data_IF_014630192029
#
_entry.id   IF_014630192029
#
_cell.length_a   1.000
_cell.length_b   1.000
_cell.length_c   1.000
_cell.angle_alpha   90.00
_cell.angle_beta   90.00
_cell.angle_gamma   90.00
#
_symmetry.space_group_name_H-M   'P 1'
#
loop_
_entity.id
_entity.type
_entity.pdbx_description
1 polymer ?
#
# COMPACT_ATOMS: atom_id res chain seq x y z
N UNK A 1 18.48 0.66 5.77
CA UNK A 1 17.87 0.21 4.67
C UNK A 1 16.19 -0.36 5.16
N UNK A 2 15.27 0.04 4.72
CA UNK A 2 13.83 -0.54 5.31
C UNK A 2 13.75 -2.00 4.64
N UNK A 3 13.50 -2.84 5.33
CA UNK A 3 13.49 -4.20 5.01
C UNK A 3 11.40 -4.31 3.78
N UNK A 4 12.14 -4.97 3.21
CA UNK A 4 10.66 -5.32 1.78
C UNK A 4 9.99 -6.51 2.71
N UNK A 5 10.33 -7.07 3.34
CA UNK A 5 9.49 -8.32 3.96
C UNK A 5 8.78 -7.85 5.19
N UNK A 6 9.37 -6.45 5.41
CA UNK A 6 8.55 -6.29 6.55
C UNK A 6 7.44 -5.43 5.85
N UNK A 7 7.93 -4.31 4.55
CA UNK A 7 6.60 -3.63 4.29
C UNK A 7 6.07 -4.55 3.72
N UNK A 8 5.75 -5.50 2.75
CA UNK A 8 5.14 -6.70 2.42
C UNK A 8 3.98 -7.27 3.20
N UNK A 9 4.58 -7.37 4.95
CA UNK A 9 4.23 -8.21 5.27
C UNK A 9 2.60 -6.80 5.72
N UNK A 10 2.85 -5.44 6.38
CA UNK A 10 2.18 -3.98 6.63
C UNK A 10 1.56 -4.20 5.35
N UNK A 11 1.62 -4.52 3.78
CA UNK A 11 0.31 -4.30 3.16
C UNK A 11 -0.25 -5.48 3.08
N UNK A 12 0.05 -6.70 3.24
CA UNK A 12 -0.91 -7.58 3.37
C UNK A 12 -1.63 -7.82 4.83
N UNK A 13 -1.27 -7.17 5.71
CA UNK A 13 -2.13 -6.56 6.80
C UNK A 13 -3.10 -5.97 6.52
N UNK A 14 -2.50 -4.84 5.72
CA UNK A 14 -3.98 -3.92 5.93
C UNK A 14 -4.72 -4.49 4.08
N UNK A 15 -4.60 -5.08 3.54
CA UNK A 15 -5.55 -6.09 2.88
C UNK A 15 -6.57 -6.74 3.90
N UNK A 16 -6.40 -7.39 4.96
CA UNK A 16 -6.98 -8.07 5.66
C UNK A 16 -8.07 -7.45 6.01
N UNK A 17 -7.57 -5.47 6.24
CA UNK A 17 -8.54 -4.74 6.94
C UNK A 17 -9.36 -4.02 6.34
N UNK A 18 -9.63 -4.37 4.80
CA UNK A 18 -10.50 -4.05 3.75
C UNK A 18 -12.00 -4.12 4.20
N UNK A 19 -13.10 -3.04 3.37
CA UNK A 19 -14.60 -3.00 4.37
C UNK A 19 -14.92 -2.66 3.12
N UNK A 20 -16.22 -3.04 2.95
CA UNK A 20 -17.25 -3.70 3.71
C UNK A 20 -16.52 -5.38 3.07
N UNK A 21 -16.59 -6.34 3.86
CA UNK A 21 -16.68 -7.62 3.95
C UNK A 21 -15.50 -8.37 4.24
N UNK A 22 -13.88 -6.99 4.26
CA UNK A 22 -13.42 -8.27 4.68
C UNK A 22 -12.19 -8.70 3.62
N UNK A 23 -11.46 -9.76 3.61
CA UNK A 23 -10.59 -10.37 3.24
C UNK A 23 -11.00 -11.03 2.09
N UNK A 24 -12.73 -12.20 2.49
CA UNK A 24 -13.14 -12.88 1.89
C UNK A 24 -14.16 -12.07 0.78
N UNK A 25 -14.30 -10.94 1.00
CA UNK A 25 -14.85 -9.97 -0.68
C UNK A 25 -13.66 -9.67 -1.16
N UNK A 26 -12.63 -9.06 -0.58
CA UNK A 26 -11.75 -9.56 -1.94
C UNK A 26 -11.21 -10.26 -2.79
N UNK A 27 -11.13 -11.34 -2.21
CA UNK A 27 -10.49 -12.99 -2.65
C UNK A 27 -11.74 -13.14 -3.42
N UNK A 28 -13.32 -12.98 -3.14
CA UNK A 28 -14.18 -13.49 -3.78
C UNK A 28 -14.74 -12.35 -5.39
N UNK A 29 -13.86 -11.03 -4.84
CA UNK A 29 -14.15 -10.27 -6.38
C UNK A 29 -12.71 -10.27 -7.22
N UNK A 30 -11.81 -10.96 -6.72
CA UNK A 30 -10.40 -11.07 -7.50
C UNK A 30 -10.52 -11.82 -8.31
N UNK A 31 -10.84 -13.54 -7.83
CA UNK A 31 -10.83 -14.29 -8.59
C UNK A 31 -9.60 -15.12 -9.60
N UNK A 32 -8.47 -14.78 -9.00
CA UNK A 32 -7.49 -15.05 -9.79
C UNK A 32 -6.74 -15.89 -8.87
N UNK A 33 -6.95 -16.09 -7.84
CA UNK A 33 -6.17 -16.53 -6.93
C UNK A 33 -5.18 -16.08 -5.66
N UNK A 34 -4.92 -16.28 -4.44
CA UNK A 34 -4.68 -15.50 -3.48
C UNK A 34 -3.21 -15.42 -3.69
N UNK A 35 -2.18 -16.34 -4.24
CA UNK A 35 -0.78 -15.95 -4.64
C UNK A 35 -0.73 -15.22 -5.09
N UNK A 36 -1.53 -15.07 -6.44
CA UNK A 36 -1.64 -13.79 -7.33
C UNK A 36 -1.92 -12.10 -7.26
N UNK A 37 -3.17 -12.80 -5.72
CA UNK A 37 -3.28 -11.22 -5.65
C UNK A 37 -2.29 -10.42 -4.55
N UNK A 38 -1.65 -11.39 -3.63
CA UNK A 38 -0.24 -11.28 -2.82
C UNK A 38 0.86 -11.05 -3.64
N UNK A 39 0.88 -11.52 -4.45
CA UNK A 39 2.42 -11.18 -5.41
C UNK A 39 2.04 -9.94 -6.16
N UNK A 40 0.27 -9.56 -6.88
CA UNK A 40 -0.03 -7.84 -7.65
C UNK A 40 0.37 -7.04 -6.33
N UNK A 41 -0.38 -7.34 -5.01
CA UNK A 41 0.03 -6.15 -4.15
C UNK A 41 1.64 -5.92 -3.81
N UNK A 42 1.82 -7.30 -3.45
CA UNK A 42 3.56 -6.69 -2.92
C UNK A 42 4.90 -6.39 -4.19
N UNK A 43 4.38 -6.31 -5.48
CA UNK A 43 5.24 -5.99 -6.49
C UNK A 43 5.39 -4.34 -6.29
N UNK A 44 4.83 -3.42 -5.50
CA UNK A 44 4.70 -1.76 -5.22
C UNK A 44 5.82 -1.91 -3.72
N UNK A 45 6.02 -2.68 -2.91
CA UNK A 45 7.07 -2.34 -2.24
C UNK A 45 8.12 -1.71 -2.55
N UNK A 46 8.89 -2.03 -3.58
CA UNK A 46 9.82 -1.55 -3.79
C UNK A 46 10.12 0.04 -3.89
N UNK A 47 8.10 1.00 -4.62
CA UNK A 47 8.51 1.70 -5.02
C UNK A 47 8.42 2.74 -3.46
N UNK A 48 6.98 1.73 -2.81
CA UNK A 48 6.50 2.56 -1.61
C UNK A 48 8.35 2.78 -0.17
N UNK A 49 9.23 1.94 -0.97
CA UNK A 49 10.70 1.72 0.21
C UNK A 49 11.44 3.34 -0.22
N UNK A 50 11.11 3.30 -1.67
CA UNK A 50 11.97 4.19 -2.34
C UNK A 50 11.27 5.58 -2.23
N UNK A 51 10.46 5.70 -1.95
CA UNK A 51 9.45 7.28 -1.73
C UNK A 51 9.82 6.88 0.19
N UNK A 52 9.60 5.99 0.57
CA UNK A 52 9.90 5.90 2.04
C UNK A 52 11.29 6.75 2.29
N UNK A 53 11.92 6.56 1.74
CA UNK A 53 13.67 6.90 1.91
C UNK A 53 14.01 8.26 1.23
N UNK A 54 12.93 8.48 0.24
CA UNK A 54 13.19 9.43 -0.04
C UNK A 54 12.31 10.72 0.64
N UNK A 55 11.48 10.69 1.29
CA UNK A 55 11.01 11.14 2.53
C UNK A 55 11.76 11.63 3.56
N UNK A 56 12.10 10.50 4.25
CA UNK A 56 13.24 9.94 5.07
C UNK A 56 14.50 11.31 5.04
N UNK A 57 15.15 11.44 3.90
CA UNK A 57 16.44 12.47 3.50
C UNK A 57 15.86 13.70 3.50
N UNK A 58 14.18 13.74 2.94
CA UNK A 58 13.75 15.49 2.99
C UNK A 58 13.69 16.02 4.23
N UNK A 59 13.26 14.85 5.13
CA UNK A 59 12.62 15.71 6.50
C UNK A 59 14.09 15.55 7.23
N UNK A 60 15.14 15.20 6.61
CA UNK A 60 16.55 15.15 7.72
C UNK A 60 16.48 13.91 8.88
N UNK A 61 16.12 12.73 7.96
CA UNK A 61 15.63 11.75 8.83
C UNK A 61 14.85 11.26 9.88
N UNK A 62 13.64 12.61 9.99
CA UNK A 62 12.34 12.64 10.83
C UNK A 62 11.56 12.19 10.47
N UNK A 63 10.70 11.12 10.95
CA UNK A 63 9.59 10.45 10.82
C UNK A 63 8.45 10.95 11.79
N UNK A 64 7.26 11.96 11.18
CA UNK A 64 6.31 12.14 12.25
C UNK A 64 5.26 11.14 12.97
N UNK A 65 5.83 10.06 12.65
CA UNK A 65 4.97 8.79 12.88
C UNK A 65 5.59 7.80 12.96
N UNK A 66 4.86 6.47 12.74
CA UNK A 66 4.85 5.12 12.14
C UNK A 66 4.80 4.94 10.50
N UNK A 67 5.55 5.09 9.53
CA UNK A 67 5.55 5.03 8.17
C UNK A 67 4.11 3.71 7.82
N UNK A 68 4.74 2.76 8.17
CA UNK A 68 4.03 1.27 7.93
C UNK A 68 3.08 1.20 8.46
N UNK A 69 2.35 2.04 9.84
CA UNK A 69 0.94 1.54 10.49
C UNK A 69 0.20 3.09 9.15
N UNK A 70 1.01 3.98 8.85
CA UNK A 70 0.26 5.15 8.64
C UNK A 70 0.02 5.33 6.60
N UNK A 71 1.23 4.55 5.94
CA UNK A 71 1.20 4.54 4.99
C UNK A 71 0.92 2.88 4.49
N UNK A 72 2.22 2.03 4.69
CA UNK A 72 1.81 0.41 4.27
C UNK A 72 0.96 -0.29 4.15
N UNK A 73 0.03 -0.46 5.38
CA UNK A 73 -1.28 -1.11 5.49
C UNK A 73 -2.26 -0.08 5.20
N UNK A 74 -2.62 0.92 4.91
CA UNK A 74 -3.13 2.01 4.25
C UNK A 74 -3.09 1.66 2.78
N UNK A 75 -2.18 1.50 2.43
CA UNK A 75 -1.83 0.89 0.90
C UNK A 75 -2.25 -0.54 0.84
N UNK A 76 -2.17 -1.30 1.31
CA UNK A 76 -2.61 -2.51 1.12
C UNK A 76 -4.24 -2.63 1.66
N UNK A 77 -4.69 -1.73 2.30
CA UNK A 77 -6.34 -1.68 2.30
C UNK A 77 -7.09 -1.02 1.11
N UNK A 78 -6.50 -0.01 1.09
CA UNK A 78 -6.92 0.58 -0.27
C UNK A 78 -6.87 0.16 -1.46
N UNK A 79 -6.13 -0.92 -1.76
CA UNK A 79 -5.82 -1.88 -2.74
C UNK A 79 -6.45 -2.83 -2.85
N UNK A 80 -7.08 -3.43 -1.82
CA UNK A 80 -8.25 -4.27 -1.61
C UNK A 80 -10.08 -3.85 -1.56
N UNK A 81 -9.69 -2.84 -1.64
CA UNK A 81 -10.88 -1.80 -1.58
C UNK A 81 -11.19 -1.31 -3.16
N UNK A 82 -10.51 -1.24 -3.89
CA UNK A 82 -9.92 -0.84 -4.97
C UNK A 82 -10.38 -2.07 -5.69
N UNK A 83 -10.12 -3.15 -5.36
CA UNK A 83 -10.82 -4.68 -6.01
C UNK A 83 -12.02 -4.76 -6.15
N UNK A 84 -12.25 -4.82 -5.11
CA UNK A 84 -13.94 -4.89 -4.72
C UNK A 84 -14.79 -3.81 -5.32
N UNK A 85 -14.62 -2.69 -5.45
CA UNK A 85 -15.12 -1.52 -6.31
C UNK A 85 -15.14 -1.41 -7.46
N UNK A 86 -14.26 -2.00 -8.01
CA UNK A 86 -14.08 -2.04 -9.39
C UNK A 86 -14.38 -3.70 -10.23
N UNK A 87 -14.58 -4.51 -9.18
CA UNK A 87 -15.07 -5.83 -9.49
C UNK A 87 -14.51 -6.84 -10.04
N UNK A 88 -13.45 -6.84 -9.20
CA UNK A 88 -11.86 -7.84 -9.54
C UNK A 88 -10.48 -7.02 -9.92
N UNK A 89 -10.93 -6.06 -10.90
CA UNK A 89 -9.71 -5.12 -11.30
C UNK A 89 -8.71 -4.88 -10.35
N UNK A 90 -7.74 -4.69 -10.26
CA UNK A 90 -6.48 -3.88 -9.83
C UNK A 90 -6.32 -2.80 -10.11
N UNK A 91 -5.76 -2.12 -9.10
CA UNK A 91 -5.68 -0.48 -9.49
C UNK A 91 -4.46 -0.61 -10.43
N UNK A 92 -4.55 0.48 -11.60
CA UNK A 92 -3.44 0.48 -12.69
C UNK A 92 -2.39 0.89 -11.97
N UNK A 93 -0.68 0.53 -12.28
CA UNK A 93 -0.27 1.33 -11.63
C UNK A 93 0.36 2.76 -11.66
N UNK A 94 -0.30 3.44 -12.46
CA UNK A 94 -0.54 5.27 -12.12
C UNK A 94 -1.37 5.87 -11.12
N UNK A 95 -2.34 4.14 -11.11
CA UNK A 95 -3.08 4.71 -9.61
C UNK A 95 -2.63 4.44 -8.50
N UNK A 96 -1.88 3.53 -8.40
CA UNK A 96 -1.54 2.96 -7.36
C UNK A 96 -0.36 3.98 -6.93
N UNK A 97 0.87 4.31 -8.18
CA UNK A 97 1.66 5.06 -8.14
C UNK A 97 0.96 6.94 -7.05
N UNK A 98 -0.01 7.00 -7.95
CA UNK A 98 -0.71 7.98 -7.50
C UNK A 98 -1.12 8.53 -6.05
N UNK A 99 -1.13 7.54 -5.58
CA UNK A 99 -1.87 7.17 -4.04
C UNK A 99 -0.77 7.11 -3.20
N UNK A 100 0.64 6.31 -3.56
CA UNK A 100 1.45 6.04 -2.33
C UNK A 100 2.54 7.84 -2.48
N UNK A 101 2.95 8.29 -4.00
CA UNK A 101 3.34 9.55 -4.11
C UNK A 101 2.16 10.48 -2.84
N UNK A 102 1.19 10.71 -3.00
CA UNK A 102 0.14 11.14 -2.32
C UNK A 102 0.47 11.02 -0.46
N UNK A 103 0.17 10.20 0.16
CA UNK A 103 0.33 9.35 1.22
C UNK A 103 1.64 9.99 1.60
N UNK A 104 2.51 9.00 1.03
CA UNK A 104 4.04 9.57 1.44
C UNK A 104 3.95 10.66 1.98
N UNK A 105 3.88 12.17 0.82
CA UNK A 105 3.90 13.42 0.55
C UNK A 105 2.98 13.97 2.39
N UNK A 106 2.00 13.36 2.43
CA UNK A 106 1.24 13.78 3.56
C UNK A 106 1.81 13.32 5.25
N UNK A 107 2.43 12.14 4.58
CA UNK A 107 2.72 11.44 5.70
C UNK A 107 4.78 12.67 6.34
N UNK A 108 5.31 12.66 5.23
CA UNK A 108 6.33 13.43 5.57
C UNK A 108 6.15 15.15 5.65
N UNK A 109 4.80 15.45 5.28
CA UNK A 109 4.62 16.99 4.92
C UNK A 109 5.01 17.71 4.22
N UNK A 110 6.02 17.02 2.65
CA UNK A 110 5.99 17.30 1.59
C UNK A 110 5.18 18.53 0.66
N UNK A 111 5.99 19.46 0.56
CA UNK A 111 4.97 20.02 -0.49
C UNK A 111 3.47 20.68 -0.45
N UNK A 112 3.30 21.02 0.77
CA UNK A 112 2.31 21.60 1.40
C UNK A 112 2.48 22.75 1.18
#
# INVERSE_FOLDING_TARGET
>A
MKNQLLTAAFFVEGLHDVKPGGYDAVIAAWGKGCIELVDALVSYVPLAIQLCNYGAIASDGQFPGVFDYEVSSPFGKWFGEYIVEHGGNEPSQKEAEAWLVKEVNTFFNLGQ
#
